data_IF_561744207203
#
_entry.id   IF_561744207203
#
_cell.length_a   1.000
_cell.length_b   1.000
_cell.length_c   1.000
_cell.angle_alpha   90.00
_cell.angle_beta   90.00
_cell.angle_gamma   90.00
#
_symmetry.space_group_name_H-M   'P 1'
#
loop_
_entity.id
_entity.type
_entity.pdbx_description
1 polymer ?
#
# COMPACT_ATOMS: atom_id res chain seq x y z
N UNK A 1 -4.60 -18.00 -8.32
CA UNK A 1 -5.17 -18.04 -6.91
C UNK A 1 -4.64 -16.27 -6.34
N UNK A 2 -5.82 -15.63 -6.18
CA UNK A 2 -5.44 -14.11 -5.73
C UNK A 2 -5.00 -13.96 -3.96
N UNK A 3 -3.94 -13.17 -4.09
CA UNK A 3 -3.77 -12.94 -2.12
C UNK A 3 -4.57 -10.96 -2.42
N UNK A 4 -5.02 -10.90 -1.08
CA UNK A 4 -5.50 -9.88 -0.86
C UNK A 4 -4.46 -9.23 0.67
N UNK A 5 -4.46 -7.74 0.86
CA UNK A 5 -4.01 -7.37 2.21
C UNK A 5 -4.95 -6.82 3.03
N UNK A 6 -5.16 -7.20 4.07
CA UNK A 6 -5.90 -6.37 5.20
C UNK A 6 -5.27 -5.73 6.07
N UNK A 7 -4.97 -4.71 6.35
CA UNK A 7 -4.65 -3.34 6.76
C UNK A 7 -4.45 -3.77 8.63
N UNK A 8 -3.50 -3.33 9.19
CA UNK A 8 -3.70 -3.83 10.86
C UNK A 8 -3.23 -2.40 11.71
N UNK A 9 -3.60 -2.28 12.68
CA UNK A 9 -4.77 -2.78 13.20
C UNK A 9 -6.23 -2.30 12.55
N UNK A 10 -6.81 -3.06 12.24
CA UNK A 10 -8.36 -2.97 11.75
C UNK A 10 -9.43 -3.56 11.47
N UNK A 11 -10.44 -3.25 11.98
CA UNK A 11 -11.37 -4.55 11.13
C UNK A 11 -11.59 -4.34 9.43
N UNK A 12 -11.25 -5.58 9.35
CA UNK A 12 -11.32 -5.55 7.76
C UNK A 12 -13.05 -5.54 7.22
N UNK A 13 -13.15 -4.45 6.01
CA UNK A 13 -14.46 -4.45 5.09
C UNK A 13 -13.73 -3.96 4.18
N UNK A 14 -12.64 -3.37 3.77
CA UNK A 14 -12.13 -3.71 2.61
C UNK A 14 -12.07 -4.50 1.77
N UNK A 15 -12.45 -5.35 0.44
CA UNK A 15 -12.48 -6.49 -0.40
C UNK A 15 -10.98 -5.72 -1.04
N UNK A 16 -10.71 -4.45 -1.29
CA UNK A 16 -9.00 -4.59 -1.83
C UNK A 16 -8.02 -4.09 -1.10
N UNK A 17 -7.01 -4.09 -1.64
CA UNK A 17 -5.48 -3.93 -1.09
C UNK A 17 -5.13 -2.52 -1.34
N UNK A 18 -5.71 -1.80 -0.60
CA UNK A 18 -5.53 -0.51 -0.52
C UNK A 18 -4.71 0.72 0.64
N UNK A 19 -3.98 1.55 0.74
CA UNK A 19 -3.43 2.08 1.83
C UNK A 19 -3.77 3.60 1.07
N UNK A 20 -3.58 4.18 2.10
CA UNK A 20 -3.26 6.39 2.32
C UNK A 20 -1.86 6.53 2.58
N UNK A 21 -1.39 7.17 1.62
CA UNK A 21 0.45 7.89 2.27
C UNK A 21 -0.71 9.58 2.36
N UNK A 22 0.29 10.20 3.11
CA UNK A 22 0.00 11.68 3.38
C UNK A 22 1.63 12.18 3.05
N UNK A 23 1.83 12.94 2.55
CA UNK A 23 3.08 13.57 1.88
C UNK A 23 3.81 14.24 2.76
N UNK A 24 4.82 14.30 2.53
CA UNK A 24 6.21 14.53 3.93
C UNK A 24 6.17 13.49 5.23
N UNK A 25 4.93 12.97 5.47
CA UNK A 25 4.78 11.99 6.50
C UNK A 25 5.51 10.94 6.58
N UNK A 26 6.24 9.98 7.77
CA UNK A 26 6.54 8.69 7.23
C UNK A 26 5.32 7.74 7.52
N UNK A 27 5.39 6.64 6.79
CA UNK A 27 4.51 5.87 6.84
C UNK A 27 4.86 4.26 7.82
N UNK A 28 4.40 3.67 8.57
CA UNK A 28 4.78 2.40 9.28
C UNK A 28 3.05 1.94 8.98
N UNK A 29 3.09 0.82 7.93
CA UNK A 29 2.23 -0.10 8.09
C UNK A 29 2.16 -1.74 7.91
N UNK A 30 1.07 -2.26 8.49
CA UNK A 30 1.08 -4.38 9.05
C UNK A 30 -0.01 -4.17 7.83
N UNK A 31 -0.03 -5.62 7.11
CA UNK A 31 -0.89 -5.97 6.47
C UNK A 31 -0.75 -7.42 7.00
N UNK A 32 -1.80 -8.19 6.77
CA UNK A 32 -2.30 -9.38 6.43
C UNK A 32 -2.66 -9.79 5.48
N UNK A 33 -1.82 -10.69 5.15
CA UNK A 33 -1.79 -11.43 3.84
C UNK A 33 -2.99 -12.62 3.85
N UNK A 34 -3.86 -12.58 2.69
CA UNK A 34 -4.63 -13.96 2.93
C UNK A 34 -5.09 -14.38 1.35
N UNK A 35 -5.44 -15.20 1.10
CA UNK A 35 -5.80 -16.00 -0.18
C UNK A 35 -7.45 -15.53 -0.56
N UNK A 36 -7.75 -16.33 -1.49
CA UNK A 36 -9.60 -16.14 -1.87
C UNK A 36 -10.35 -16.84 -0.50
N UNK A 37 -10.10 -17.67 -0.30
CA UNK A 37 -10.24 -18.94 0.61
C UNK A 37 -10.37 -18.51 2.00
N UNK A 38 -9.41 -16.57 2.66
CA UNK A 38 -9.25 -16.85 3.49
C UNK A 38 -8.54 -17.43 4.26
N UNK A 39 -7.33 -17.86 3.39
CA UNK A 39 -5.97 -19.11 4.61
C UNK A 39 -5.36 -17.58 4.16
N UNK A 40 -4.56 -17.73 5.32
CA UNK A 40 -3.65 -16.62 5.85
C UNK A 40 -2.09 -17.52 4.48
N UNK A 41 -1.45 -16.42 3.87
CA UNK A 41 -0.25 -16.48 3.10
C UNK A 41 1.07 -16.32 3.51
N UNK A 42 1.96 -16.91 3.44
CA UNK A 42 2.74 -17.22 4.63
C UNK A 42 4.10 -17.41 3.20
N UNK A 43 5.15 -15.88 3.49
CA UNK A 43 6.20 -15.64 2.67
C UNK A 43 7.31 -15.55 3.41
N UNK A 44 7.46 -15.44 4.53
CA UNK A 44 8.67 -15.74 5.23
C UNK A 44 9.97 -16.38 4.92
N UNK A 45 10.99 -15.83 4.96
CA UNK A 45 12.10 -16.23 3.67
C UNK A 45 12.26 -15.87 3.11
N UNK A 46 11.14 -15.33 2.12
CA UNK A 46 11.36 -14.61 1.09
C UNK A 46 11.73 -13.21 1.10
N UNK A 47 12.12 -12.75 0.01
CA UNK A 47 12.67 -11.42 -0.22
C UNK A 47 11.62 -10.28 -0.91
N UNK A 48 11.18 -9.68 -0.50
CA UNK A 48 10.29 -8.38 -0.55
C UNK A 48 10.56 -7.63 -1.61
N UNK A 49 9.68 -7.34 -2.50
CA UNK A 49 9.94 -6.01 -3.59
C UNK A 49 8.95 -4.72 -3.62
N UNK A 50 8.49 -4.07 -2.96
CA UNK A 50 7.33 -3.07 -3.05
C UNK A 50 7.74 -2.47 -4.15
N UNK A 51 6.72 -2.25 -5.20
CA UNK A 51 6.84 -0.83 -6.13
C UNK A 51 5.56 0.24 -6.80
N UNK A 52 5.63 1.18 -6.38
CA UNK A 52 4.49 1.73 -7.08
C UNK A 52 4.52 2.42 -8.25
N UNK A 53 3.85 2.89 -9.34
CA UNK A 53 3.83 2.95 -9.93
C UNK A 53 3.47 4.65 -10.90
N UNK A 54 4.07 5.06 -11.73
CA UNK A 54 3.28 6.14 -11.85
C UNK A 54 1.74 6.10 -12.57
N UNK A 55 1.01 7.38 -12.31
CA UNK A 55 -0.37 7.59 -12.70
C UNK A 55 -0.09 7.96 -13.91
N UNK A 56 0.85 8.28 -14.76
CA UNK A 56 1.10 9.29 -16.05
C UNK A 56 1.95 8.48 -17.08
N UNK A 57 2.73 7.94 -17.00
CA UNK A 57 4.41 7.05 -17.59
C UNK A 57 3.53 5.73 -17.58
N UNK A 58 3.29 5.16 -18.53
CA UNK A 58 2.90 3.67 -17.84
C UNK A 58 4.29 2.52 -17.72
N UNK A 59 3.90 2.03 -16.64
CA UNK A 59 4.98 0.96 -16.07
C UNK A 59 6.11 1.70 -15.90
N UNK A 60 6.53 3.19 -15.44
CA UNK A 60 7.20 3.52 -14.65
C UNK A 60 7.52 3.72 -13.09
N UNK A 61 8.10 3.06 -12.49
CA UNK A 61 8.43 2.66 -10.99
C UNK A 61 8.62 4.00 -10.10
N UNK A 62 8.03 4.59 -9.70
CA UNK A 62 8.51 5.86 -8.94
C UNK A 62 8.87 5.63 -7.39
N UNK A 63 8.49 4.25 -7.12
CA UNK A 63 9.19 4.04 -6.08
C UNK A 63 9.39 2.57 -5.46
N UNK A 64 10.94 2.07 -5.22
CA UNK A 64 10.84 0.52 -4.96
C UNK A 64 11.55 0.31 -3.69
N UNK A 65 11.40 -0.29 -2.71
CA UNK A 65 11.78 -1.01 -1.32
C UNK A 65 12.10 -1.82 -1.59
N UNK A 66 13.30 -2.75 -1.39
CA UNK A 66 13.72 -3.92 -1.53
C UNK A 66 14.41 -4.37 -0.14
N UNK A 67 14.31 -3.32 1.04
CA UNK A 67 15.00 -3.21 2.05
C UNK A 67 14.54 -3.81 2.89
N UNK A 68 14.98 -5.07 3.49
CA UNK A 68 14.53 -5.97 4.45
C UNK A 68 13.90 -5.38 5.74
N UNK A 69 14.37 -4.13 6.06
CA UNK A 69 14.12 -4.01 7.37
C UNK A 69 12.99 -2.86 6.93
N UNK A 70 12.60 -2.46 6.04
CA UNK A 70 11.88 -1.11 5.45
C UNK A 70 10.52 -1.99 4.82
N UNK A 71 10.63 -3.47 4.18
CA UNK A 71 9.35 -4.22 3.42
C UNK A 71 9.95 -5.71 3.63
N UNK A 72 8.85 -6.21 4.89
CA UNK A 72 9.09 -7.43 5.42
C UNK A 72 8.17 -8.19 5.67
N UNK A 73 8.47 -9.86 5.19
CA UNK A 73 7.51 -11.09 5.37
C UNK A 73 7.81 -11.32 6.90
N UNK A 74 6.35 -11.46 8.08
CA UNK A 74 6.67 -12.00 9.07
C UNK A 74 5.40 -12.91 9.25
N UNK A 75 6.02 -13.85 10.30
CA UNK A 75 4.80 -15.01 10.61
C UNK A 75 3.46 -14.66 10.75
N UNK A 76 2.68 -15.64 10.36
CA UNK A 76 1.22 -15.48 10.52
C UNK A 76 0.80 -14.75 8.74
N UNK A 77 1.63 -14.62 7.71
CA UNK A 77 1.46 -14.12 6.70
C UNK A 77 1.35 -12.75 7.08
N UNK A 78 1.95 -11.63 7.49
CA UNK A 78 2.21 -10.77 8.22
C UNK A 78 3.02 -10.15 6.99
N UNK A 79 2.34 -8.78 6.39
CA UNK A 79 3.55 -7.48 5.50
C UNK A 79 3.87 -6.72 6.13
N UNK A 80 5.07 -6.31 6.46
CA UNK A 80 5.51 -4.58 6.86
C UNK A 80 5.82 -3.77 5.83
N UNK A 81 5.20 -2.93 5.49
CA UNK A 81 5.72 -1.54 5.03
C UNK A 81 6.36 -0.37 5.96
N UNK A 82 7.16 0.30 5.40
CA UNK A 82 7.87 1.60 6.23
C UNK A 82 8.51 2.84 5.38
N UNK A 83 7.53 3.64 4.49
CA UNK A 83 8.26 4.87 3.96
C UNK A 83 9.10 5.86 4.81
N UNK A 84 9.86 6.51 4.02
CA UNK A 84 10.21 7.88 4.87
C UNK A 84 9.03 9.42 4.28
N UNK A 85 9.71 10.18 5.00
CA UNK A 85 9.08 11.45 4.73
C UNK A 85 8.77 11.86 3.42
N UNK A 86 10.40 11.44 3.14
CA UNK A 86 11.06 12.63 1.44
C UNK A 86 10.13 11.64 0.57
N UNK A 87 11.02 10.24 1.07
CA UNK A 87 9.50 9.24 -0.07
C UNK A 87 8.18 9.63 -0.30
N UNK A 88 7.22 9.80 0.75
CA UNK A 88 5.82 9.85 0.73
C UNK A 88 6.04 10.96 0.01
N UNK A 89 6.43 12.02 -0.02
CA UNK A 89 6.62 14.06 -0.08
C UNK A 89 6.51 13.45 -1.80
N UNK A 90 7.26 12.86 -2.20
CA UNK A 90 8.25 12.35 -3.68
C UNK A 90 7.12 11.90 -4.66
N UNK A 91 5.91 11.06 -3.98
CA UNK A 91 4.91 10.15 -4.91
C UNK A 91 3.92 11.50 -5.05
N UNK A 92 3.45 10.42 -6.65
CA UNK A 92 2.57 11.77 -7.36
C UNK A 92 1.39 11.83 -6.72
N UNK A 93 0.53 13.05 -6.36
CA UNK A 93 -0.59 12.75 -5.83
C UNK A 93 -2.04 12.07 -6.54
N UNK A 94 -2.61 11.52 -5.92
CA UNK A 94 -4.05 11.18 -6.87
C UNK A 94 -3.66 9.36 -6.33
N UNK A 95 -4.29 8.20 -6.99
CA UNK A 95 -4.32 7.42 -7.05
C UNK A 95 -3.25 6.58 -8.02
N UNK A 96 -2.62 5.54 -7.48
CA UNK A 96 -1.48 5.14 -7.82
C UNK A 96 -1.49 3.44 -7.85
N UNK A 97 -1.15 2.63 -8.60
CA UNK A 97 -1.20 0.83 -8.75
C UNK A 97 0.26 0.72 -7.89
N UNK A 98 0.22 -0.24 -6.59
CA UNK A 98 1.44 -0.93 -6.09
C UNK A 98 1.50 -2.36 -6.45
N UNK A 99 2.56 -2.89 -6.68
CA UNK A 99 2.84 -4.37 -6.72
C UNK A 99 3.45 -4.35 -5.11
N UNK A 100 3.14 -5.53 -4.67
CA UNK A 100 4.16 -6.67 -3.92
C UNK A 100 4.57 -7.84 -4.46
N UNK A 101 6.13 -8.11 -4.72
CA UNK A 101 6.79 -8.71 -5.07
C UNK A 101 7.11 -10.08 -4.09
N UNK A 102 7.94 -10.97 -4.26
CA UNK A 102 8.78 -11.73 -3.43
C UNK A 102 9.28 -13.13 -4.50
N UNK A 103 10.42 -13.51 -3.72
CA UNK A 103 11.55 -14.41 -4.45
C UNK A 103 11.66 -15.28 -3.81
N UNK A 104 11.89 -16.21 -4.02
CA UNK A 104 12.59 -17.82 -3.06
C UNK A 104 13.88 -17.46 -3.88
N UNK A 105 15.13 -17.79 -3.02
CA UNK A 105 16.68 -17.51 -2.83
C UNK A 105 17.00 -17.88 -4.18
N UNK A 106 16.60 -18.69 -5.09
CA UNK A 106 16.96 -19.62 -6.58
C UNK A 106 16.39 -18.68 -7.54
N UNK A 107 15.30 -17.96 -7.22
CA UNK A 107 14.17 -17.61 -8.54
C UNK A 107 13.83 -15.84 -8.63
N UNK A 108 13.19 -15.94 -9.80
CA UNK A 108 13.07 -14.33 -10.26
C UNK A 108 12.00 -14.00 -9.80
N UNK A 109 11.45 -12.93 -9.03
CA UNK A 109 10.56 -11.77 -8.27
C UNK A 109 9.42 -12.06 -9.18
N UNK A 110 8.30 -12.73 -8.22
CA UNK A 110 7.16 -13.33 -8.76
C UNK A 110 6.25 -12.01 -8.10
N UNK A 111 4.93 -11.41 -8.67
CA UNK A 111 4.16 -11.14 -8.28
C UNK A 111 3.08 -11.29 -7.86
N UNK A 112 3.18 -11.32 -6.18
CA UNK A 112 2.12 -11.58 -5.06
C UNK A 112 1.05 -11.17 -5.13
N UNK A 113 1.06 -9.50 -4.95
CA UNK A 113 -0.18 -8.65 -4.57
C UNK A 113 -0.34 -7.71 -5.68
N UNK A 114 -1.29 -6.93 -6.31
CA UNK A 114 -1.67 -6.14 -6.80
C UNK A 114 -2.59 -5.46 -5.92
N UNK A 115 -2.52 -4.21 -5.49
CA UNK A 115 -3.06 -3.35 -4.98
C UNK A 115 -3.14 -1.35 -5.35
N UNK A 116 -3.98 -0.72 -4.54
CA UNK A 116 -3.73 1.19 -4.58
C UNK A 116 -3.27 1.45 -3.71
N UNK A 117 -2.80 2.65 -3.87
CA UNK A 117 -1.93 3.48 -2.99
C UNK A 117 -3.06 5.26 -3.39
N UNK A 118 -2.95 5.66 -2.50
CA UNK A 118 -3.61 7.31 -2.79
C UNK A 118 -2.65 8.33 -1.86
N UNK A 119 -2.13 8.94 -2.44
CA UNK A 119 -1.23 10.08 -2.02
C UNK A 119 -2.11 11.34 -2.15
N UNK A 120 -3.19 11.88 -0.54
CA UNK A 120 -3.59 12.87 -0.49
C UNK A 120 -2.80 13.92 0.10
N UNK A 121 -3.05 15.30 -0.70
CA UNK A 121 -2.43 16.31 0.21
C UNK A 121 -3.79 16.17 1.45
N UNK A 122 -2.62 16.68 2.62
CA UNK A 122 -3.48 16.35 3.84
C UNK A 122 -4.38 17.73 3.81
N UNK A 123 -5.55 17.79 3.40
CA UNK A 123 -6.74 18.90 3.58
C UNK A 123 -6.52 19.54 4.65
N UNK A 124 -5.92 20.60 4.43
CA UNK A 124 -6.26 22.15 5.18
C UNK A 124 -7.81 22.18 5.42
N UNK A 125 -8.43 21.64 6.49
CA UNK A 125 -10.10 21.45 6.56
C UNK A 125 -10.53 22.30 5.85
N UNK A 126 -11.04 21.76 4.41
CA UNK A 126 -12.19 22.46 3.45
C UNK A 126 -13.16 22.22 4.00
N UNK A 127 -13.76 23.74 4.54
CA UNK A 127 -14.96 23.67 5.40
C UNK A 127 -15.94 22.98 3.95
N UNK A 128 -16.12 22.24 3.75
CA UNK A 128 -16.52 21.43 2.73
C UNK A 128 -18.49 21.09 3.48
N UNK A 129 -18.81 21.91 4.29
CA UNK A 129 -20.14 22.33 5.13
C UNK A 129 -20.53 23.55 5.18
N UNK A 130 -20.01 24.34 4.13
CA UNK A 130 -20.92 25.32 3.63
C UNK A 130 -22.33 25.09 2.60
N UNK A 131 -22.44 23.86 2.10
CA UNK A 131 -23.71 23.55 0.84
C UNK A 131 -24.77 23.73 1.55
N UNK A 132 -24.76 22.90 3.36
CA UNK A 132 -25.96 22.42 3.88
C UNK A 132 -26.21 24.25 4.19
N UNK A 133 -25.96 24.83 4.20
CA UNK A 133 -26.44 26.41 4.45
C UNK A 133 -27.10 27.34 3.45
N UNK A 134 -26.89 26.65 2.29
CA UNK A 134 -27.39 27.47 0.98
C UNK A 134 -29.14 26.63 0.56
N UNK A 135 -29.69 26.02 1.48
CA UNK A 135 -31.15 25.43 1.05
C UNK A 135 -31.95 26.44 2.28
N UNK A 136 -32.91 27.23 1.61
CA UNK A 136 -34.11 28.19 2.72
C UNK A 136 -34.53 26.54 3.17
N UNK A 137 -34.92 27.04 4.96
CA UNK A 137 -36.03 26.15 5.63
C UNK A 137 -37.24 26.10 4.52
#
# INVERSE_FOLDING_TARGET
>A
MTIRAKRLPGKSRSRLSWFRVHPGKPLDVSFQLMDTNRTSVNWVGHEPRFRIYSQFVDQLVVLEITDPHRCEFKLGGIWRLRLTAEETDLLPRGGMRFTLEHRDTENDFTVGLLGTVSCCDVSTTSDHNRISNLLPR
#
